data_IF_029847470110
#
_entry.id   IF_029847470110
#
_cell.length_a   1.000
_cell.length_b   1.000
_cell.length_c   1.000
_cell.angle_alpha   90.00
_cell.angle_beta   90.00
_cell.angle_gamma   90.00
#
_symmetry.space_group_name_H-M   'P 1'
#
loop_
_entity.id
_entity.type
_entity.pdbx_description
1 polymer ?
#
# COMPACT_ATOMS: atom_id res chain seq x y z
N UNK A 1 -3.13 -9.58 -18.51
CA UNK A 1 -4.11 -8.73 -17.05
C UNK A 1 -3.18 -9.62 -15.84
N UNK A 2 -2.01 -9.87 -16.00
CA UNK A 2 -1.13 -10.15 -14.83
C UNK A 2 0.15 -8.72 -14.12
N UNK A 3 0.12 -7.82 -14.87
CA UNK A 3 1.17 -6.47 -14.28
C UNK A 3 0.53 -5.82 -12.86
N UNK A 4 -0.59 -5.73 -13.46
CA UNK A 4 -1.27 -4.79 -12.16
C UNK A 4 -1.02 -5.66 -10.85
N UNK A 5 -1.43 -7.19 -10.83
CA UNK A 5 -1.41 -8.03 -9.60
C UNK A 5 -0.23 -8.29 -9.29
N UNK A 6 0.79 -8.36 -10.30
CA UNK A 6 2.47 -8.77 -9.88
C UNK A 6 2.38 -7.52 -8.96
N UNK A 7 2.45 -6.01 -9.00
CA UNK A 7 2.60 -4.84 -8.98
C UNK A 7 1.98 -4.62 -7.34
N UNK A 8 0.52 -5.37 -7.05
CA UNK A 8 0.12 -4.98 -5.73
C UNK A 8 0.64 -6.39 -5.04
N UNK A 9 1.09 -7.82 -5.48
CA UNK A 9 2.01 -8.64 -4.14
C UNK A 9 3.44 -8.36 -4.17
N UNK A 10 4.30 -7.29 -4.79
CA UNK A 10 5.36 -7.20 -4.50
C UNK A 10 4.93 -5.86 -3.87
N UNK A 11 4.22 -4.65 -4.05
CA UNK A 11 4.22 -3.82 -3.05
C UNK A 11 3.70 -3.96 -1.54
N UNK A 12 2.38 -5.04 -1.44
CA UNK A 12 2.22 -5.61 -0.24
C UNK A 12 3.37 -6.32 0.55
N UNK A 13 3.59 -7.37 0.03
CA UNK A 13 4.95 -7.35 0.74
C UNK A 13 5.99 -6.70 1.31
N UNK A 14 6.63 -5.85 0.20
CA UNK A 14 7.42 -4.81 1.33
C UNK A 14 6.58 -3.78 2.09
N UNK A 15 5.94 -3.85 1.89
CA UNK A 15 5.23 -3.24 3.15
C UNK A 15 4.74 -3.62 4.23
N UNK A 16 5.12 -5.08 4.62
CA UNK A 16 4.71 -6.34 4.95
C UNK A 16 5.92 -5.86 6.27
N UNK A 17 7.29 -5.83 4.83
CA UNK A 17 8.22 -6.29 5.49
C UNK A 17 8.80 -5.36 6.24
N UNK A 18 8.72 -3.76 5.93
CA UNK A 18 8.76 -2.53 6.93
C UNK A 18 8.16 -2.26 8.16
N UNK A 19 6.89 -2.57 7.89
CA UNK A 19 6.26 -2.82 9.18
C UNK A 19 6.76 -3.59 10.37
N UNK A 20 7.06 -4.88 9.95
CA UNK A 20 7.36 -5.86 10.88
C UNK A 20 8.85 -5.21 11.28
N UNK A 21 10.06 -5.00 10.14
CA UNK A 21 10.99 -3.84 10.69
C UNK A 21 10.76 -2.96 12.09
N UNK A 22 10.00 -1.90 11.39
CA UNK A 22 9.48 -0.87 12.88
C UNK A 22 8.69 -1.73 13.88
N UNK A 23 8.42 -2.79 13.94
CA UNK A 23 7.66 -3.36 15.00
C UNK A 23 8.82 -3.98 15.89
N UNK A 24 10.01 -4.32 14.94
CA UNK A 24 11.21 -4.87 15.62
C UNK A 24 12.75 -3.82 16.26
N UNK A 25 12.59 -3.01 15.63
CA UNK A 25 13.43 -1.86 15.52
C UNK A 25 13.11 -0.40 16.61
N UNK A 26 11.38 -0.16 15.82
CA UNK A 26 10.79 0.85 16.66
C UNK A 26 9.86 0.59 18.21
N UNK A 27 10.22 -0.60 18.43
CA UNK A 27 8.99 -1.25 19.59
C UNK A 27 7.41 -0.94 18.95
N UNK A 28 7.40 -0.41 17.51
CA UNK A 28 5.88 -0.26 17.19
C UNK A 28 4.81 -1.44 17.54
N UNK A 29 3.34 -1.49 18.29
CA UNK A 29 2.85 -2.15 18.07
C UNK A 29 2.74 -2.97 16.43
N UNK A 30 2.19 -4.59 16.55
CA UNK A 30 1.95 -4.97 15.14
C UNK A 30 0.48 -4.81 15.07
N UNK A 31 0.43 -3.62 14.34
CA UNK A 31 -1.33 -3.48 13.75
C UNK A 31 -1.49 -3.39 12.23
N UNK A 32 -2.60 -4.52 12.24
CA UNK A 32 -2.94 -4.56 10.88
C UNK A 32 -3.19 -3.29 9.96
N UNK A 33 -4.30 -2.15 10.97
CA UNK A 33 -4.98 -1.20 10.35
C UNK A 33 -3.82 0.00 10.05
N UNK A 34 -2.33 -0.28 10.83
CA UNK A 34 -1.25 0.46 10.62
C UNK A 34 -0.65 0.24 8.83
N UNK A 35 -0.48 -1.24 9.10
CA UNK A 35 -0.14 -1.63 7.93
C UNK A 35 -1.06 -1.23 6.67
N UNK A 36 -2.28 -1.74 6.46
CA UNK A 36 -3.16 -1.18 5.65
C UNK A 36 -3.29 0.19 5.53
N UNK A 37 -2.85 1.42 6.32
CA UNK A 37 -3.46 2.14 5.95
C UNK A 37 -1.85 2.86 5.28
N UNK A 38 -1.15 2.34 5.68
CA UNK A 38 0.88 2.74 4.89
C UNK A 38 0.37 2.15 3.71
N UNK A 39 0.29 1.26 3.61
CA UNK A 39 -0.16 0.61 2.02
C UNK A 39 -1.15 1.77 1.11
N UNK A 40 -2.30 1.97 1.55
CA UNK A 40 -3.26 2.54 0.75
C UNK A 40 -2.09 4.27 1.05
N UNK A 41 -1.75 4.67 1.89
CA UNK A 41 -1.04 6.34 1.67
C UNK A 41 0.41 5.83 0.65
N UNK A 42 0.93 5.09 1.13
CA UNK A 42 2.34 4.98 -0.16
C UNK A 42 1.36 4.55 -1.60
N UNK A 43 0.45 3.96 -1.74
CA UNK A 43 -0.49 3.22 -3.14
C UNK A 43 -0.63 4.46 -3.85
N UNK A 44 -1.34 5.39 -3.06
CA UNK A 44 -1.63 6.74 -3.49
C UNK A 44 -0.58 7.69 -3.58
N UNK A 45 0.57 8.29 -2.92
CA UNK A 45 1.78 8.65 -3.39
C UNK A 45 2.65 8.24 -4.59
N UNK A 46 2.29 6.83 -5.04
CA UNK A 46 3.35 6.03 -5.99
C UNK A 46 2.32 6.23 -7.62
N UNK A 47 0.63 6.22 -6.69
CA UNK A 47 0.11 6.59 -8.47
C UNK A 47 0.18 8.91 -8.67
N UNK A 48 0.13 9.09 -7.69
CA UNK A 48 0.88 10.91 -8.10
C UNK A 48 1.95 11.15 -8.17
N UNK A 49 2.89 10.50 -8.32
CA UNK A 49 4.43 10.24 -8.63
C UNK A 49 4.42 9.55 -9.84
N UNK A 50 3.31 9.41 -10.32
CA UNK A 50 3.56 8.60 -11.70
C UNK A 50 2.95 7.44 -12.42
N UNK A 51 2.56 6.63 -11.29
CA UNK A 51 2.29 5.36 -11.68
C UNK A 51 0.39 5.29 -11.57
N UNK A 52 0.27 6.00 -12.50
CA UNK A 52 -0.96 5.98 -13.13
C UNK A 52 -2.06 4.71 -13.10
N UNK A 53 -1.24 3.32 -13.50
CA UNK A 53 -1.37 2.28 -13.60
C UNK A 53 -2.26 1.99 -11.82
N UNK A 54 -1.52 2.51 -10.86
CA UNK A 54 -2.08 1.85 -9.51
C UNK A 54 -3.40 2.25 -8.65
N UNK A 55 -3.95 3.01 -9.24
CA UNK A 55 -5.02 3.47 -8.89
C UNK A 55 -6.14 2.89 -9.00
N UNK A 56 -6.02 2.28 -10.19
CA UNK A 56 -7.42 1.01 -10.73
C UNK A 56 -7.36 -0.41 -10.24
N UNK A 57 -5.96 -0.33 -9.09
CA UNK A 57 -5.82 -1.87 -8.20
C UNK A 57 -6.31 -1.36 -6.64
N UNK A 58 -6.04 -0.17 -6.33
CA UNK A 58 -6.36 0.16 -4.73
C UNK A 58 -8.16 -0.11 -4.48
N UNK A 59 -8.64 -0.94 -3.25
CA UNK A 59 -9.80 -1.43 -3.22
C UNK A 59 -10.67 -0.34 -2.90
N UNK A 60 -10.36 0.49 -2.76
CA UNK A 60 -11.31 1.82 -1.89
C UNK A 60 -11.21 3.16 -2.58
N UNK A 61 -10.52 3.57 -3.65
CA UNK A 61 -10.72 4.95 -4.23
C UNK A 61 -11.86 5.20 -5.60
N UNK A 62 -12.88 4.91 -5.44
CA UNK A 62 -14.30 4.47 -5.57
C UNK A 62 -15.54 5.59 -5.38
N UNK A 63 -15.30 5.78 -4.03
CA UNK A 63 -16.38 6.99 -4.05
C UNK A 63 -15.66 8.47 -3.24
N UNK A 64 -16.33 9.67 -3.45
CA UNK A 64 -15.52 10.63 -3.02
C UNK A 64 -15.14 11.35 -4.58
N UNK A 65 -15.87 10.99 -5.63
CA UNK A 65 -15.88 12.01 -6.99
C UNK A 65 -17.44 12.49 -7.32
N UNK A 66 -18.40 12.84 -6.46
CA UNK A 66 -19.40 13.99 -7.04
C UNK A 66 -20.04 15.32 -6.35
#
# INVERSE_FOLDING_TARGET
MRKGLNTVIIFGSWTLWNHGNACVFDTAAPCIRTLIKNFDDENHLWCLTGAAGLRRLAPGLVLEAG
#
